data_IF_628966661925
#
_entry.id   IF_628966661925
#
_cell.length_a   1.000
_cell.length_b   1.000
_cell.length_c   1.000
_cell.angle_alpha   90.00
_cell.angle_beta   90.00
_cell.angle_gamma   90.00
#
_symmetry.space_group_name_H-M   'P 1'
#
loop_
_entity.id
_entity.type
_entity.pdbx_description
1 polymer ?
#
# COMPACT_ATOMS: atom_id res chain seq x y z
N UNK A 1 -7.76 0.48 -31.58
CA UNK A 1 -6.70 0.47 -31.11
C UNK A 1 -6.30 0.86 -29.46
N UNK A 2 -6.61 -0.38 -28.78
CA UNK A 2 -7.29 0.33 -27.30
C UNK A 2 -7.54 -1.23 -26.39
N UNK A 3 -6.46 -2.01 -26.77
CA UNK A 3 -6.60 -3.63 -26.16
C UNK A 3 -5.18 -4.28 -25.70
N UNK A 4 -3.87 -3.00 -26.00
CA UNK A 4 -2.96 -3.75 -26.50
C UNK A 4 -1.71 -3.56 -25.01
N UNK A 5 -2.31 -2.19 -24.38
CA UNK A 5 -1.42 -1.61 -23.17
C UNK A 5 -2.22 -2.27 -21.61
N UNK A 6 -2.92 -3.09 -21.69
CA UNK A 6 -3.65 -4.16 -20.60
C UNK A 6 -2.69 -5.27 -20.33
N UNK A 7 -2.55 -5.35 -21.61
CA UNK A 7 -1.69 -7.03 -21.57
C UNK A 7 -0.19 -6.86 -21.26
N UNK A 8 0.62 -5.53 -21.49
CA UNK A 8 2.16 -5.23 -21.29
C UNK A 8 2.84 -5.40 -20.10
N UNK A 9 1.82 -4.76 -19.01
CA UNK A 9 2.31 -4.76 -17.51
C UNK A 9 1.66 -5.82 -16.97
N UNK A 10 0.44 -6.64 -17.72
CA UNK A 10 0.91 -8.29 -16.86
C UNK A 10 1.64 -9.10 -17.43
N UNK A 11 2.29 -9.18 -18.90
CA UNK A 11 2.90 -9.68 -19.31
C UNK A 11 4.33 -9.50 -18.41
N UNK A 12 4.44 -8.72 -18.17
CA UNK A 12 5.88 -8.21 -17.65
C UNK A 12 6.40 -9.13 -16.51
N UNK A 13 5.35 -9.75 -16.23
CA UNK A 13 5.37 -10.81 -15.07
C UNK A 13 5.72 -12.42 -15.14
N UNK A 14 5.63 -13.03 -16.76
CA UNK A 14 5.01 -13.88 -16.98
C UNK A 14 6.29 -14.40 -17.99
N UNK A 15 7.69 -14.08 -17.78
CA UNK A 15 8.75 -14.19 -18.83
C UNK A 15 9.56 -15.12 -17.60
N UNK A 16 9.28 -16.42 -17.87
CA UNK A 16 10.87 -17.76 -17.67
C UNK A 16 10.84 -18.40 -18.78
N UNK A 17 12.21 -18.45 -19.40
CA UNK A 17 12.55 -19.33 -20.61
C UNK A 17 12.59 -20.43 -20.57
N UNK A 18 11.98 -21.51 -21.68
CA UNK A 18 11.92 -22.21 -21.41
C UNK A 18 13.16 -23.59 -21.39
N UNK A 19 12.83 -24.47 -20.38
CA UNK A 19 14.25 -25.66 -20.24
C UNK A 19 14.13 -26.11 -19.09
N UNK A 20 13.69 -26.44 -18.03
CA UNK A 20 14.05 -26.89 -16.67
C UNK A 20 12.76 -27.52 -16.24
N UNK A 21 12.52 -28.65 -15.83
CA UNK A 21 11.66 -29.96 -14.86
C UNK A 21 11.48 -29.49 -13.58
N UNK A 22 11.35 -28.11 -13.51
CA UNK A 22 10.95 -27.96 -11.42
C UNK A 22 9.73 -27.30 -11.38
N UNK A 23 9.13 -27.72 -10.66
CA UNK A 23 7.98 -26.99 -9.91
C UNK A 23 7.63 -25.62 -10.00
N UNK A 24 6.90 -25.82 -10.46
CA UNK A 24 5.96 -23.84 -11.04
C UNK A 24 6.08 -22.68 -9.95
N UNK A 25 7.00 -21.85 -10.19
CA UNK A 25 7.95 -20.96 -9.41
C UNK A 25 6.55 -20.41 -8.83
N UNK A 26 7.01 -20.01 -7.26
CA UNK A 26 5.82 -19.30 -6.84
C UNK A 26 5.52 -17.51 -7.43
N UNK A 27 4.22 -17.66 -7.84
CA UNK A 27 4.25 -16.06 -8.14
C UNK A 27 3.71 -14.87 -7.34
N UNK A 28 4.91 -14.15 -7.12
CA UNK A 28 4.79 -12.70 -6.28
C UNK A 28 4.11 -11.89 -6.69
N UNK A 29 3.54 -11.60 -5.93
CA UNK A 29 2.20 -10.32 -6.85
C UNK A 29 2.54 -9.55 -5.18
N UNK A 30 2.60 -8.23 -5.59
CA UNK A 30 1.92 -7.36 -4.11
C UNK A 30 0.67 -6.71 -4.46
N UNK A 31 -0.20 -6.66 -3.94
CA UNK A 31 -1.87 -6.44 -3.69
C UNK A 31 -1.61 -4.80 -3.55
N UNK A 32 -0.86 -3.83 -3.06
CA UNK A 32 -0.65 -2.21 -3.37
C UNK A 32 0.67 -1.87 -3.83
N UNK A 33 0.50 -0.99 -4.82
CA UNK A 33 2.11 -0.48 -4.88
C UNK A 33 1.59 1.05 -4.53
N UNK A 34 2.16 1.56 -3.54
CA UNK A 34 2.51 2.39 -2.45
C UNK A 34 3.06 3.69 -2.93
N UNK A 35 3.78 3.15 -4.20
CA UNK A 35 5.18 4.41 -5.15
C UNK A 35 3.86 5.15 -6.08
N UNK A 36 2.88 4.33 -6.88
CA UNK A 36 2.05 4.22 -8.21
C UNK A 36 0.32 4.45 -7.65
N UNK A 37 0.23 4.36 -6.14
CA UNK A 37 -1.40 5.07 -6.09
C UNK A 37 -1.99 3.34 -6.43
N UNK A 38 -1.80 2.20 -6.59
CA UNK A 38 -2.79 1.45 -7.32
C UNK A 38 -2.56 0.05 -6.04
N UNK A 39 -3.78 -0.33 -6.43
CA UNK A 39 -4.37 -0.97 -5.13
C UNK A 39 -5.33 -1.77 -5.90
N UNK A 40 -4.96 -3.48 -5.77
CA UNK A 40 -5.93 -4.45 -6.10
C UNK A 40 -6.71 -4.51 -4.92
N UNK A 41 -8.15 -4.66 -5.79
CA UNK A 41 -9.55 -5.09 -5.25
C UNK A 41 -10.04 -6.17 -5.37
N UNK A 42 -9.16 -7.06 -6.37
CA UNK A 42 -9.16 -8.74 -6.47
C UNK A 42 -8.04 -9.24 -5.88
N UNK A 43 -8.17 -10.68 -5.19
CA UNK A 43 -6.66 -11.65 -5.60
C UNK A 43 -6.91 -12.20 -7.05
N UNK A 44 -5.86 -12.25 -7.25
CA UNK A 44 -5.57 -13.02 -8.56
C UNK A 44 -5.66 -14.99 -8.20
N UNK A 45 -6.40 -15.43 -9.63
CA UNK A 45 -6.23 -16.56 -9.39
C UNK A 45 -4.97 -17.09 -10.46
N UNK A 46 -3.55 -17.75 -9.51
CA UNK A 46 -2.74 -18.19 -9.66
C UNK A 46 -2.50 -19.67 -10.28
N UNK A 47 -3.59 -20.25 -10.48
CA UNK A 47 -4.26 -21.59 -11.45
C UNK A 47 -3.23 -22.37 -10.54
N UNK A 48 -3.09 -22.91 -9.47
CA UNK A 48 -2.10 -24.04 -8.48
C UNK A 48 -0.74 -23.06 -8.38
N UNK A 49 -0.83 -22.01 -8.60
CA UNK A 49 0.95 -21.57 -8.57
C UNK A 49 0.71 -20.89 -6.74
N UNK A 50 1.68 -20.65 -5.93
CA UNK A 50 1.27 -20.16 -4.57
C UNK A 50 1.44 -18.51 -4.85
N UNK A 51 0.80 -17.89 -4.20
CA UNK A 51 0.62 -16.46 -4.67
C UNK A 51 1.40 -16.09 -3.06
N UNK A 52 2.66 -14.98 -2.96
CA UNK A 52 2.68 -14.73 -2.34
C UNK A 52 3.02 -13.26 -2.45
N UNK A 53 2.37 -12.51 -1.10
CA UNK A 53 2.05 -10.92 -1.30
C UNK A 53 2.62 -9.99 0.10
N UNK A 54 2.77 -8.85 -0.58
CA UNK A 54 3.13 -7.64 -0.03
C UNK A 54 2.31 -6.95 0.01
N UNK A 55 1.60 -7.12 1.56
CA UNK A 55 0.53 -6.09 2.27
C UNK A 55 0.86 -4.89 2.66
N UNK A 56 2.75 -4.76 2.99
CA UNK A 56 2.69 -3.18 3.89
C UNK A 56 2.31 -2.45 4.25
N UNK A 57 1.86 -1.64 2.67
CA UNK A 57 0.91 -0.56 2.86
C UNK A 57 -0.51 -0.91 3.08
N UNK A 58 -1.14 -1.42 3.04
CA UNK A 58 -2.55 -1.86 3.10
C UNK A 58 -2.94 -3.40 4.40
N UNK A 59 -1.98 -3.59 4.83
CA UNK A 59 -1.95 -4.49 5.79
C UNK A 59 -2.85 -4.38 7.36
N UNK A 60 -3.96 -5.12 7.60
CA UNK A 60 -5.77 -4.52 8.07
C UNK A 60 -5.56 -3.71 8.16
N UNK A 61 -5.71 -3.00 6.54
CA UNK A 61 -6.74 -1.91 5.85
C UNK A 61 -8.06 -2.27 6.13
N UNK A 62 -8.50 -3.52 5.36
CA UNK A 62 -9.27 -4.43 5.01
C UNK A 62 -9.37 -5.88 5.42
N UNK A 63 -10.66 -5.98 5.25
CA UNK A 63 -10.73 -7.91 5.90
C UNK A 63 -9.75 -8.44 4.44
N UNK A 64 -9.41 -9.53 4.41
CA UNK A 64 -8.68 -10.29 3.80
C UNK A 64 -8.70 -11.36 3.83
N UNK A 65 -9.10 -12.47 2.94
CA UNK A 65 -9.00 -13.92 2.34
C UNK A 65 -7.72 -14.51 3.04
N UNK A 66 -6.97 -14.62 4.08
CA UNK A 66 -5.51 -15.59 4.35
C UNK A 66 -5.32 -16.76 3.44
N UNK A 67 -6.60 -17.67 3.42
CA UNK A 67 -6.34 -18.67 2.56
C UNK A 67 -6.32 -19.13 1.39
N UNK A 68 -6.55 -18.11 0.91
CA UNK A 68 -5.67 -17.60 -0.68
C UNK A 68 -4.11 -17.48 -1.23
N UNK A 69 -3.56 -17.40 0.33
CA UNK A 69 -2.19 -17.12 -0.12
C UNK A 69 -1.67 -18.07 0.40
N UNK A 70 -0.08 -18.44 0.00
CA UNK A 70 0.87 -19.07 0.91
C UNK A 70 1.62 -17.88 1.62
N UNK A 71 2.24 -16.85 1.43
CA UNK A 71 2.73 -16.03 2.26
C UNK A 71 2.41 -14.38 1.74
N UNK A 72 1.91 -13.53 3.05
CA UNK A 72 1.70 -12.66 3.24
C UNK A 72 2.77 -12.15 4.14
N UNK A 73 3.55 -10.84 3.78
CA UNK A 73 4.52 -10.02 4.47
C UNK A 73 4.19 -8.82 4.36
N UNK A 74 4.12 -7.77 5.83
CA UNK A 74 3.94 -6.74 5.90
C UNK A 74 4.85 -5.63 6.88
N UNK A 75 5.44 -4.89 6.26
CA UNK A 75 6.73 -4.41 7.56
C UNK A 75 5.69 -3.12 7.87
N UNK A 76 5.59 -3.30 9.49
CA UNK A 76 5.11 -2.33 10.41
C UNK A 76 4.97 -0.82 10.39
N UNK A 77 6.00 -0.03 9.49
CA UNK A 77 6.33 0.94 10.04
C UNK A 77 5.28 2.08 8.67
N UNK A 78 4.65 1.06 8.26
CA UNK A 78 3.39 1.91 7.18
C UNK A 78 1.86 2.31 7.61
N UNK A 79 1.53 1.19 8.27
CA UNK A 79 -0.05 1.12 8.59
C UNK A 79 -0.27 0.67 10.19
N UNK A 80 0.54 -0.08 10.65
CA UNK A 80 0.44 -1.69 11.73
C UNK A 80 1.30 -1.31 13.03
N UNK A 81 1.94 -0.33 12.90
CA UNK A 81 3.77 0.36 13.86
C UNK A 81 4.57 1.09 13.01
N UNK A 82 5.53 0.84 14.03
CA UNK A 82 6.07 1.67 13.54
C UNK A 82 8.10 1.06 12.97
N UNK A 83 8.75 1.36 12.32
CA UNK A 83 9.82 0.24 11.84
C UNK A 83 10.95 -0.58 12.70
N UNK A 84 10.91 -1.37 12.13
CA UNK A 84 11.98 -2.20 12.86
C UNK A 84 11.48 -4.11 12.99
N UNK A 85 10.54 -4.17 12.39
CA UNK A 85 9.43 -5.04 12.27
C UNK A 85 8.68 -5.61 11.10
N UNK A 86 8.78 -7.06 10.88
CA UNK A 86 8.13 -7.09 9.86
C UNK A 86 7.03 -8.39 10.11
N UNK A 87 5.78 -8.92 9.67
CA UNK A 87 5.23 -9.46 9.69
C UNK A 87 4.92 -10.31 8.78
N UNK A 88 5.32 -12.17 9.07
CA UNK A 88 5.25 -13.03 7.89
C UNK A 88 4.22 -13.82 8.41
N UNK A 89 2.96 -13.80 7.57
CA UNK A 89 2.37 -15.05 7.45
C UNK A 89 2.70 -16.23 6.79
N UNK A 90 2.78 -17.22 6.98
CA UNK A 90 3.60 -18.29 5.91
C UNK A 90 2.34 -19.26 6.04
N UNK A 91 2.15 -19.89 5.13
CA UNK A 91 1.32 -21.47 5.25
C UNK A 91 2.44 -22.71 5.66
N UNK A 92 1.65 -23.10 6.46
CA UNK A 92 2.33 -24.29 7.17
C UNK A 92 3.18 -25.76 6.42
N UNK A 93 2.68 -26.00 4.95
CA UNK A 93 3.43 -26.34 4.07
C UNK A 93 4.15 -26.01 3.34
N UNK A 94 4.37 -25.33 3.61
CA UNK A 94 5.55 -23.92 2.59
C UNK A 94 6.93 -24.34 3.46
N UNK A 95 7.02 -24.45 4.66
CA UNK A 95 8.00 -24.69 5.67
C UNK A 95 8.95 -25.51 5.44
N UNK A 96 10.02 -25.60 5.66
CA UNK A 96 11.11 -26.58 5.02
C UNK A 96 12.12 -26.67 4.18
N UNK A 97 11.54 -25.87 3.36
CA UNK A 97 11.95 -25.45 1.58
C UNK A 97 12.97 -24.91 1.62
N UNK A 98 13.32 -24.50 2.70
CA UNK A 98 14.73 -23.73 2.30
C UNK A 98 15.64 -23.92 1.75
N UNK A 99 16.76 -23.03 0.68
CA UNK A 99 17.74 -23.50 0.35
C UNK A 99 18.95 -24.19 0.89
N UNK A 100 19.73 -24.78 0.66
CA UNK A 100 20.36 -25.35 1.52
C UNK A 100 21.81 -24.12 2.34
N UNK A 101 22.17 -22.91 1.28
CA UNK A 101 22.40 -21.92 1.50
C UNK A 101 22.18 -20.82 2.45
N UNK A 102 20.83 -21.43 2.74
CA UNK A 102 19.89 -20.07 3.00
C UNK A 102 20.31 -19.77 4.91
N UNK A 103 20.55 -18.79 5.19
CA UNK A 103 21.00 -18.65 6.34
C UNK A 103 19.69 -19.38 7.85
N UNK A 104 20.20 -19.10 8.73
CA UNK A 104 19.06 -19.89 9.46
C UNK A 104 18.62 -18.74 10.33
N UNK A 105 19.18 -17.23 9.97
CA UNK A 105 18.24 -15.89 10.45
C UNK A 105 17.01 -15.62 9.52
N UNK A 106 17.10 -16.41 8.05
CA UNK A 106 15.96 -16.13 7.19
C UNK A 106 15.38 -17.38 7.01
N UNK A 107 15.38 -18.65 7.46
CA UNK A 107 15.28 -19.56 7.70
C UNK A 107 13.42 -19.36 8.16
N UNK A 108 12.17 -19.42 7.45
CA UNK A 108 10.80 -19.62 8.40
C UNK A 108 10.58 -20.69 8.98
N UNK A 109 11.04 -21.90 8.60
CA UNK A 109 10.82 -23.39 9.62
C UNK A 109 11.52 -23.12 10.94
N UNK A 110 12.74 -22.12 11.17
CA UNK A 110 13.63 -22.11 12.15
C UNK A 110 12.83 -20.89 12.70
N UNK A 111 12.55 -20.23 11.90
CA UNK A 111 11.52 -19.14 12.62
C UNK A 111 10.14 -19.37 13.56
N UNK A 112 9.38 -20.07 12.80
CA UNK A 112 8.15 -20.38 13.29
C UNK A 112 8.21 -21.58 14.49
N UNK A 113 8.97 -22.63 14.26
CA UNK A 113 10.07 -23.36 15.52
C UNK A 113 10.15 -22.89 16.64
N UNK A 114 11.06 -21.62 16.61
CA UNK A 114 11.31 -20.56 17.77
C UNK A 114 10.46 -20.21 18.36
N UNK A 115 8.83 -19.78 17.59
CA UNK A 115 7.86 -18.33 18.35
C UNK A 115 9.00 -17.65 17.66
N UNK A 116 9.55 -17.07 16.66
CA UNK A 116 10.09 -16.18 16.27
C UNK A 116 11.60 -15.42 17.46
N UNK A 117 11.21 -16.45 18.26
CA UNK A 117 12.46 -16.16 19.56
C UNK A 117 14.06 -16.91 19.39
N UNK A 118 14.27 -17.18 17.87
CA UNK A 118 15.74 -17.56 17.20
C UNK A 118 16.96 -16.87 17.99
N UNK A 119 16.48 -15.25 17.79
CA UNK A 119 17.43 -14.75 18.63
C UNK A 119 16.79 -13.28 18.91
N UNK A 120 17.71 -12.48 19.69
CA UNK A 120 17.02 -11.11 20.28
C UNK A 120 15.81 -10.41 19.32
N UNK A 121 14.79 -10.40 19.55
CA UNK A 121 13.90 -9.71 18.08
C UNK A 121 13.98 -8.72 18.60
N UNK A 122 13.33 -7.76 17.96
CA UNK A 122 12.88 -6.17 17.79
C UNK A 122 11.51 -5.77 18.78
N UNK A 123 12.13 -5.85 20.17
CA UNK A 123 10.99 -6.24 21.03
C UNK A 123 10.11 -4.62 21.28
N UNK A 124 10.54 -3.38 21.11
CA UNK A 124 10.31 -2.52 21.22
C UNK A 124 9.44 -2.19 20.28
N UNK A 125 9.73 -2.43 18.63
CA UNK A 125 8.80 -2.41 17.53
C UNK A 125 7.40 -3.56 17.79
N UNK A 126 7.91 -4.51 18.28
CA UNK A 126 6.74 -5.88 18.44
C UNK A 126 5.86 -5.26 19.70
N UNK A 127 6.23 -4.41 20.92
CA UNK A 127 5.46 -3.98 21.50
C UNK A 127 4.66 -2.83 21.15
N UNK A 128 4.67 -1.95 20.55
CA UNK A 128 4.54 -0.62 19.70
C UNK A 128 3.42 -1.69 18.26
N UNK A 129 3.62 -2.50 17.70
CA UNK A 129 3.12 -2.70 16.93
C UNK A 129 1.99 -3.94 17.27
N UNK A 130 1.86 -4.58 19.01
CA UNK A 130 1.02 -4.97 20.04
C UNK A 130 -0.24 -4.34 20.00
N UNK A 131 0.31 -2.69 20.67
CA UNK A 131 -0.34 -1.66 21.02
C UNK A 131 -1.89 -1.35 19.84
N UNK A 132 -0.98 -1.03 18.55
CA UNK A 132 -1.85 -0.94 17.22
C UNK A 132 -2.96 -2.04 17.18
N UNK A 133 -2.54 -3.11 17.09
CA UNK A 133 -3.48 -4.46 16.51
C UNK A 133 -4.43 -4.60 17.47
N UNK A 134 -4.21 -4.22 19.00
CA UNK A 134 -5.34 -3.73 20.07
C UNK A 134 -6.16 -2.78 19.68
N UNK A 135 -5.27 -1.64 19.32
CA UNK A 135 -6.34 -0.67 18.76
C UNK A 135 -7.31 -0.75 17.87
N UNK A 136 -6.50 -1.77 17.09
CA UNK A 136 -7.49 -2.26 15.49
C UNK A 136 -8.84 -2.37 15.78
N UNK A 137 -8.32 -3.54 16.64
CA UNK A 137 -9.49 -4.55 17.28
C UNK A 137 -10.30 -3.72 18.11
N UNK A 138 -10.47 -2.74 18.92
CA UNK A 138 -11.25 -2.16 19.79
C UNK A 138 -11.81 -1.03 18.88
N UNK A 139 -11.45 -0.81 17.78
CA UNK A 139 -12.34 0.07 16.61
C UNK A 139 -13.21 -0.58 15.41
N UNK A 140 -13.35 -1.86 15.95
CA UNK A 140 -13.87 -2.52 14.97
C UNK A 140 -13.46 -3.50 14.07
N UNK A 141 -11.94 -3.82 14.44
CA UNK A 141 -11.44 -4.97 13.13
C UNK A 141 -11.23 -4.39 11.85
N UNK A 142 -10.69 -4.85 11.53
CA UNK A 142 -10.30 -4.96 9.80
C UNK A 142 -11.83 -4.56 8.81
N UNK A 143 -13.22 -4.81 9.42
CA UNK A 143 -14.16 -3.91 8.10
C UNK A 143 -14.26 -2.34 9.01
N UNK A 144 -14.26 -2.58 10.38
CA UNK A 144 -14.32 -0.62 10.30
C UNK A 144 -13.11 -0.07 9.29
N UNK A 145 -11.78 -0.61 9.32
CA UNK A 145 -10.56 -0.04 8.76
C UNK A 145 -10.88 0.23 7.33
N UNK A 146 -11.86 -0.88 6.98
CA UNK A 146 -12.08 -0.67 5.82
C UNK A 146 -13.54 0.33 5.32
N UNK A 147 -14.12 0.64 6.37
CA UNK A 147 -15.27 1.80 5.67
C UNK A 147 -14.50 3.08 6.04
N UNK A 148 -13.57 3.33 7.32
CA UNK A 148 -13.36 4.65 7.46
C UNK A 148 -11.92 4.69 6.04
N UNK A 149 -11.46 3.59 5.69
CA UNK A 149 -10.50 4.50 4.22
C UNK A 149 -11.17 4.60 3.27
N UNK A 150 -12.99 3.66 2.90
CA UNK A 150 -13.58 4.48 2.16
C UNK A 150 -13.93 5.85 2.29
N UNK A 151 -14.23 5.76 3.19
CA UNK A 151 -14.75 7.30 3.29
C UNK A 151 -13.61 8.42 2.82
N UNK A 152 -12.53 8.41 3.89
CA UNK A 152 -11.39 9.28 3.80
C UNK A 152 -10.45 9.23 2.36
N UNK A 153 -10.72 8.29 1.40
CA UNK A 153 -10.36 7.86 0.52
C UNK A 153 -11.54 8.99 -0.68
N UNK A 154 -12.63 8.28 -0.59
CA UNK A 154 -13.72 8.89 -1.66
C UNK A 154 -13.87 10.67 -1.00
N UNK A 155 -13.51 10.95 -0.08
CA UNK A 155 -13.49 12.62 -0.02
C UNK A 155 -12.39 13.40 -0.47
N UNK A 156 -11.29 12.75 -0.96
CA UNK A 156 -10.00 13.08 -1.77
C UNK A 156 -10.27 13.27 -3.50
N UNK A 157 -10.86 12.00 -3.28
CA UNK A 157 -11.01 11.59 -5.17
C UNK A 157 -12.25 12.23 -5.65
N UNK A 158 -13.42 12.40 -4.95
CA UNK A 158 -14.43 13.14 -5.27
C UNK A 158 -13.68 14.90 -6.02
N UNK A 159 -12.88 15.42 -4.76
CA UNK A 159 -12.10 16.39 -5.00
C UNK A 159 -11.59 16.70 -6.32
N UNK A 160 -10.89 15.60 -6.78
CA UNK A 160 -9.66 15.07 -7.71
C UNK A 160 -10.70 15.18 -9.16
N UNK A 161 -11.61 14.36 -8.91
CA UNK A 161 -12.37 14.14 -10.21
C UNK A 161 -13.99 15.65 -10.79
N UNK A 162 -14.01 16.10 -9.67
CA UNK A 162 -14.41 17.24 -9.82
C UNK A 162 -13.57 18.69 -10.15
N UNK A 163 -12.74 18.62 -9.88
CA UNK A 163 -11.42 19.69 -10.45
C UNK A 163 -11.10 20.34 -11.30
N UNK A 164 -11.98 19.79 -12.43
CA UNK A 164 -11.96 20.24 -13.93
C UNK A 164 -10.43 20.02 -14.43
N UNK A 165 -9.91 18.59 -14.09
CA UNK A 165 -8.62 18.51 -14.20
C UNK A 165 -7.52 19.38 -13.79
N UNK A 166 -7.62 20.20 -13.11
CA UNK A 166 -6.51 21.05 -12.12
C UNK A 166 -5.94 20.26 -11.00
N UNK A 167 -6.16 18.89 -10.21
CA UNK A 167 -6.05 18.04 -9.92
C UNK A 167 -6.28 17.21 -10.50
N UNK A 168 -5.14 16.46 -11.05
CA UNK A 168 -5.15 14.73 -11.77
C UNK A 168 -4.84 13.91 -11.07
N UNK A 169 -4.87 12.55 -10.69
CA UNK A 169 -4.55 11.41 -10.26
C UNK A 169 -4.68 10.26 -11.70
N UNK A 170 -3.29 9.86 -11.73
CA UNK A 170 -2.28 9.00 -12.84
C UNK A 170 -3.21 7.62 -12.82
N UNK A 171 -3.88 7.07 -12.06
CA UNK A 171 -3.94 5.88 -11.66
C UNK A 171 -5.43 5.86 -12.40
N UNK A 172 -6.09 4.88 -12.80
CA UNK A 172 -7.13 4.26 -13.52
C UNK A 172 -8.02 4.39 -12.22
N UNK A 173 -9.19 4.60 -12.55
CA UNK A 173 -10.64 4.94 -11.62
C UNK A 173 -10.55 3.61 -10.93
N UNK A 174 -10.66 2.41 -11.29
CA UNK A 174 -10.83 0.97 -10.73
C UNK A 174 -9.56 0.72 -9.88
N UNK A 175 -8.66 1.05 -9.87
CA UNK A 175 -6.93 0.60 -9.81
C UNK A 175 -6.91 1.59 -8.32
N UNK A 176 -7.49 2.53 -8.24
CA UNK A 176 -7.30 3.43 -7.05
C UNK A 176 -7.02 3.20 -5.79
N UNK A 177 -5.65 3.34 -5.35
CA UNK A 177 -5.49 3.06 -3.59
C UNK A 177 -6.57 4.06 -2.87
N UNK A 178 -6.65 2.99 -1.94
CA UNK A 178 -7.56 3.68 -0.71
C UNK A 178 -6.36 4.72 0.23
N UNK A 179 -5.16 3.85 0.41
CA UNK A 179 -4.13 4.07 1.04
C UNK A 179 -3.44 5.23 0.81
N UNK A 180 -3.48 5.23 -0.24
CA UNK A 180 -2.30 6.33 -1.05
C UNK A 180 -2.74 6.63 -2.43
N UNK A 181 -3.13 8.09 -2.13
CA UNK A 181 -3.40 8.97 -3.46
C UNK A 181 -2.22 9.92 -4.14
N UNK A 182 -2.09 9.28 -5.30
CA UNK A 182 -0.90 10.45 -5.99
C UNK A 182 -1.68 10.98 -6.67
N UNK A 183 -1.71 13.05 -7.22
CA UNK A 183 -2.06 13.43 -7.71
C UNK A 183 -1.45 14.33 -8.17
N UNK A 184 -1.04 14.90 -9.52
CA UNK A 184 -0.66 16.11 -10.13
C UNK A 184 -1.56 17.57 -10.17
N UNK A 185 -0.51 18.59 -9.51
CA UNK A 185 -1.63 19.49 -9.92
C UNK A 185 -1.64 20.92 -11.13
N UNK A 186 -2.40 21.40 -12.36
CA UNK A 186 -2.10 22.19 -12.78
C UNK A 186 -2.47 20.98 -14.44
N UNK A 187 -1.78 20.02 -14.69
CA UNK A 187 -2.20 19.19 -15.64
C UNK A 187 -1.87 17.81 -15.31
N UNK A 188 -2.00 17.18 -16.57
CA UNK A 188 -1.25 15.54 -15.90
C UNK A 188 -0.11 15.42 -16.14
N UNK A 189 0.57 16.17 -16.86
CA UNK A 189 2.51 16.01 -16.21
C UNK A 189 2.30 17.32 -14.99
N UNK A 190 1.81 17.74 -14.29
CA UNK A 190 1.82 18.90 -13.06
C UNK A 190 2.25 19.89 -13.54
N UNK A 191 2.35 20.82 -12.86
CA UNK A 191 2.82 22.41 -13.02
C UNK A 191 4.14 22.11 -11.75
N UNK A 192 5.38 22.14 -11.46
CA UNK A 192 6.24 22.20 -10.51
C UNK A 192 5.78 23.53 -9.79
N UNK A 193 5.66 24.64 -9.82
CA UNK A 193 5.52 25.85 -9.23
C UNK A 193 4.09 25.73 -8.55
N UNK A 194 2.97 25.63 -9.04
CA UNK A 194 1.81 25.17 -8.80
C UNK A 194 2.15 23.85 -7.46
N UNK A 195 2.72 23.00 -7.76
CA UNK A 195 3.10 21.72 -6.81
C UNK A 195 3.86 22.10 -5.64
N UNK A 196 4.74 22.74 -5.75
CA UNK A 196 5.69 23.61 -4.84
C UNK A 196 4.78 24.90 -4.29
N UNK A 197 4.02 25.24 -4.20
CA UNK A 197 3.07 26.67 -3.44
C UNK A 197 2.02 25.43 -2.91
N UNK A 198 1.49 24.68 -3.40
CA UNK A 198 0.29 23.95 -2.58
C UNK A 198 1.17 22.75 -1.65
N UNK A 199 2.57 22.52 -1.63
CA UNK A 199 3.42 21.71 -0.28
C UNK A 199 4.01 22.98 0.63
N UNK A 200 4.50 24.15 0.18
CA UNK A 200 4.41 25.14 0.91
C UNK A 200 3.58 25.81 1.84
N UNK A 201 2.36 25.74 1.42
CA UNK A 201 0.73 26.25 1.88
C UNK A 201 0.67 25.10 2.92
N UNK A 202 0.63 23.97 2.43
CA UNK A 202 0.35 23.05 3.36
C UNK A 202 0.88 22.77 4.65
N UNK A 203 2.33 23.01 4.30
CA UNK A 203 3.17 23.27 5.84
C UNK A 203 2.42 23.92 6.65
N UNK A 204 2.32 25.44 6.12
CA UNK A 204 1.89 26.16 7.16
C UNK A 204 0.70 25.57 7.87
N UNK A 205 0.06 25.01 7.11
CA UNK A 205 -1.43 24.09 8.05
C UNK A 205 -0.84 22.93 8.53
N UNK A 206 0.02 22.80 8.93
CA UNK A 206 0.38 21.44 9.35
C UNK A 206 0.37 20.62 9.26
N UNK A 207 -0.14 20.30 7.53
CA UNK A 207 -0.19 19.19 7.08
C UNK A 207 1.48 18.47 6.46
N UNK A 208 1.96 17.76 6.78
CA UNK A 208 2.96 17.60 6.74
C UNK A 208 3.25 16.13 5.86
N UNK A 209 4.18 15.28 5.46
CA UNK A 209 4.65 14.48 4.18
C UNK A 209 3.80 14.51 3.28
N UNK A 210 3.28 15.49 2.41
CA UNK A 210 2.64 15.16 1.04
C UNK A 210 3.45 15.07 -0.03
N UNK A 211 4.41 15.60 0.15
CA UNK A 211 5.34 15.52 -1.69
C UNK A 211 5.29 13.91 -2.04
N UNK A 212 5.20 13.78 -3.30
CA UNK A 212 5.39 12.67 -3.75
C UNK A 212 6.64 12.18 -4.24
N UNK A 213 6.73 11.14 -4.37
CA UNK A 213 7.64 10.44 -4.22
C UNK A 213 9.02 11.08 -5.53
N UNK A 214 10.32 11.06 -5.16
CA UNK A 214 10.96 11.31 -6.41
C UNK A 214 10.93 11.45 -7.82
N UNK A 215 10.56 9.90 -8.03
CA UNK A 215 10.84 9.19 -9.07
C UNK A 215 8.87 9.67 -10.17
N UNK A 216 8.46 10.03 -9.28
CA UNK A 216 6.72 10.65 -9.85
C UNK A 216 6.58 12.02 -9.68
N UNK A 217 7.20 12.96 -8.76
CA UNK A 217 6.91 13.88 -8.27
C UNK A 217 5.30 14.38 -8.19
N UNK A 218 5.05 15.64 -7.83
CA UNK A 218 3.35 15.59 -7.38
C UNK A 218 3.36 15.54 -5.88
N UNK A 219 1.80 15.31 -5.91
CA UNK A 219 1.79 15.36 -4.60
C UNK A 219 1.09 13.71 -4.13
N UNK A 220 1.05 13.54 -2.61
CA UNK A 220 0.91 12.15 -2.57
C UNK A 220 0.18 12.69 -1.25
N UNK A 221 -1.17 11.93 -0.77
CA UNK A 221 -1.98 11.80 0.31
C UNK A 221 -1.85 10.52 0.99
N UNK A 222 -0.87 9.98 1.96
CA UNK A 222 -1.46 8.89 2.51
C UNK A 222 -1.84 8.72 3.77
N UNK A 223 -3.00 7.77 3.68
CA UNK A 223 -4.13 7.58 4.40
C UNK A 223 -4.55 6.59 5.14
N UNK A 224 -3.08 6.26 6.03
CA UNK A 224 -3.48 4.66 6.91
C UNK A 224 -4.56 4.94 7.97
N UNK A 225 -4.09 3.60 8.49
CA UNK A 225 -5.17 3.62 9.54
C UNK A 225 -5.43 4.49 10.64
N UNK A 226 -4.13 4.78 10.74
CA UNK A 226 -4.48 6.58 12.28
C UNK A 226 -4.47 7.45 11.64
N UNK A 227 -4.90 8.03 10.14
CA UNK A 227 -4.77 8.89 9.92
C UNK A 227 -6.43 9.42 10.43
N UNK A 228 -6.92 10.41 10.82
CA UNK A 228 -8.08 10.47 10.90
C UNK A 228 -9.08 10.89 9.85
N UNK A 229 -10.59 10.81 10.35
CA UNK A 229 -11.49 11.61 9.07
C UNK A 229 -11.53 13.24 9.21
N UNK A 230 -11.40 14.13 10.66
CA UNK A 230 -10.56 15.00 10.67
C UNK A 230 -9.49 15.48 9.71
N UNK A 231 -8.60 14.95 9.86
CA UNK A 231 -7.53 15.18 9.12
C UNK A 231 -7.61 15.56 7.49
N UNK A 232 -8.44 14.47 6.93
CA UNK A 232 -8.79 13.82 5.86
C UNK A 232 -9.58 15.64 5.13
N UNK A 233 -10.57 15.88 5.81
CA UNK A 233 -11.42 16.92 6.14
C UNK A 233 -11.00 18.31 5.77
N UNK A 234 -9.94 18.39 6.41
CA UNK A 234 -8.84 19.73 6.85
C UNK A 234 -7.95 19.79 5.63
N UNK A 235 -7.26 18.17 4.83
CA UNK A 235 -7.13 18.08 3.52
C UNK A 235 -7.76 18.45 2.62
N UNK A 236 -9.25 18.17 2.22
CA UNK A 236 -10.06 18.60 1.66
C UNK A 236 -10.54 19.90 1.32
N UNK A 237 -10.61 20.56 2.53
CA UNK A 237 -11.02 21.75 2.47
C UNK A 237 -9.77 22.88 2.33
N UNK A 238 -8.32 22.35 2.53
CA UNK A 238 -7.16 23.02 1.81
C UNK A 238 -7.44 22.85 0.74
N UNK A 239 -7.38 21.52 0.02
CA UNK A 239 -7.92 21.15 -1.73
C UNK A 239 -8.55 22.14 -2.45
N UNK A 240 -9.91 22.58 -1.82
CA UNK A 240 -10.93 22.78 -2.86
C UNK A 240 -10.51 24.56 -2.42
N UNK A 241 -10.38 25.15 -1.42
CA UNK A 241 -9.89 26.93 -1.07
C UNK A 241 -8.82 26.64 -2.44
N UNK A 242 -7.35 26.05 -1.93
CA UNK A 242 -6.25 26.13 -3.08
C UNK A 242 -7.01 25.91 -4.55
N UNK A 243 -7.82 25.26 -4.92
CA UNK A 243 -8.62 25.18 -6.70
C UNK A 243 -8.84 26.38 -6.79
N UNK A 244 -10.03 27.09 -5.63
CA UNK A 244 -10.29 28.18 -6.03
C UNK A 244 -9.94 29.61 -6.32
N UNK A 245 -8.60 29.73 -5.27
CA UNK A 245 -8.17 30.71 -5.42
C UNK A 245 -7.16 30.82 -6.86
N UNK A 246 -6.88 29.47 -7.65
CA UNK A 246 -6.38 29.62 -9.04
C UNK A 246 -6.92 29.00 -10.37
N UNK A 247 -8.63 28.91 -9.80
CA UNK A 247 -9.80 29.37 -11.27
C UNK A 247 -10.11 30.59 -11.78
N UNK A 248 -9.91 31.24 -10.78
CA UNK A 248 -10.42 33.02 -10.50
C UNK A 248 -8.41 33.73 -11.59
#
# INVERSE_FOLDING_TARGET
MSSTLNSEVTQRFQTQAPGSSTSTPPTCTSVQMRLHGVEFDFIPDVKGAVLVCDMSSNFLSRPVDVSKFGVIFAGAQKNVGSAGVTVVIVRDDLLGFALKECPSILEYKVQAGNNSLYNTPPCFSIYVMGMVLEWIKNNGGAAAMEKLSSIKSQMIYEIIDNSQRFYVCPVERQNRSRMNIPFRIGNAKGDEALEKRFLDKAVELNMISLKGHRSVGGIRASLYNAVTIEDVEKLAAFMKNFLEMHQL
#
